data_IF_190666591519
#
_entry.id   IF_190666591519
#
_cell.length_a   1.000
_cell.length_b   1.000
_cell.length_c   1.000
_cell.angle_alpha   90.00
_cell.angle_beta   90.00
_cell.angle_gamma   90.00
#
_symmetry.space_group_name_H-M   'P 1'
#
loop_
_entity.id
_entity.type
_entity.pdbx_description
1 polymer ?
#
# COMPACT_ATOMS: atom_id res chain seq x y z
N UNK A 1 40.73 -7.77 -2.36
CA UNK A 1 39.58 -7.45 -3.57
C UNK A 1 38.83 -6.27 -3.57
N UNK A 2 38.65 -5.24 -4.26
CA UNK A 2 38.16 -3.55 -4.28
C UNK A 2 36.19 -4.18 -4.32
N UNK A 3 35.89 -3.73 -2.95
CA UNK A 3 34.37 -3.81 -2.67
C UNK A 3 33.86 -3.03 -4.20
N UNK A 4 32.70 -4.01 -4.72
CA UNK A 4 31.90 -3.86 -5.61
C UNK A 4 31.19 -2.46 -5.29
N UNK A 5 30.80 -1.13 -5.96
CA UNK A 5 30.42 -0.39 -5.75
C UNK A 5 29.17 -0.03 -6.72
N UNK A 6 28.09 -0.04 -5.82
CA UNK A 6 26.92 0.17 -6.70
C UNK A 6 26.06 1.30 -6.34
N UNK A 7 25.76 2.16 -7.48
CA UNK A 7 25.28 3.74 -7.35
C UNK A 7 23.75 3.29 -7.80
N UNK A 8 22.76 3.94 -6.17
CA UNK A 8 21.86 4.26 -6.72
C UNK A 8 20.99 5.30 -7.65
N UNK A 9 19.97 5.64 -8.32
CA UNK A 9 19.47 6.02 -9.22
C UNK A 9 19.51 7.70 -9.08
N UNK A 10 19.94 8.42 -7.73
CA UNK A 10 19.82 9.34 -7.80
C UNK A 10 21.51 9.92 -8.22
N UNK A 11 22.43 8.74 -7.68
CA UNK A 11 23.81 9.37 -7.88
C UNK A 11 24.11 9.03 -9.18
N UNK A 12 23.36 7.90 -10.17
CA UNK A 12 23.28 7.94 -11.07
C UNK A 12 22.51 9.21 -11.72
N UNK A 13 21.98 9.59 -11.47
CA UNK A 13 21.34 11.13 -12.37
C UNK A 13 22.70 11.98 -11.59
N UNK A 14 23.03 12.24 -10.49
CA UNK A 14 24.15 13.17 -10.37
C UNK A 14 25.05 13.09 -11.39
N UNK A 15 25.56 11.89 -11.86
CA UNK A 15 26.76 11.40 -12.21
C UNK A 15 26.72 12.08 -14.17
N UNK A 16 25.36 11.46 -14.14
CA UNK A 16 25.00 12.05 -15.36
C UNK A 16 24.94 13.88 -15.75
N UNK A 17 24.56 14.65 -14.44
CA UNK A 17 24.57 15.92 -14.53
C UNK A 17 26.03 16.05 -14.70
N UNK A 18 26.83 15.95 -13.54
CA UNK A 18 28.15 16.50 -13.80
C UNK A 18 28.88 15.86 -15.20
N UNK A 19 28.58 14.92 -15.67
CA UNK A 19 28.88 14.64 -17.47
C UNK A 19 28.97 15.86 -17.97
N UNK A 20 27.32 16.05 -18.12
CA UNK A 20 27.33 17.04 -18.85
C UNK A 20 27.44 18.34 -18.85
N UNK A 21 28.02 18.58 -17.64
CA UNK A 21 28.74 20.11 -17.19
C UNK A 21 30.24 19.62 -17.69
N UNK A 22 30.11 18.68 -18.79
CA UNK A 22 31.77 18.55 -19.48
C UNK A 22 33.10 18.04 -18.12
N UNK A 23 32.80 17.11 -17.12
CA UNK A 23 33.48 16.25 -16.66
C UNK A 23 33.65 15.09 -17.68
N UNK A 24 35.25 14.87 -17.37
CA UNK A 24 35.79 13.78 -17.79
C UNK A 24 35.25 12.19 -17.31
N UNK A 25 35.21 11.37 -18.15
CA UNK A 25 34.87 9.33 -17.16
C UNK A 25 35.82 9.44 -16.48
N UNK A 26 37.04 9.62 -16.32
CA UNK A 26 38.35 9.64 -15.31
C UNK A 26 37.71 10.45 -13.82
N UNK A 27 37.84 11.40 -13.84
CA UNK A 27 37.09 12.37 -12.64
C UNK A 27 35.91 11.96 -12.23
N UNK A 28 35.34 11.75 -12.81
CA UNK A 28 33.51 10.67 -12.39
C UNK A 28 34.12 9.40 -11.32
N UNK A 29 34.47 8.61 -11.98
CA UNK A 29 34.98 7.51 -11.64
C UNK A 29 35.90 7.74 -10.26
N UNK A 30 36.54 8.95 -9.64
CA UNK A 30 37.55 9.16 -8.87
C UNK A 30 36.10 9.78 -7.79
N UNK A 31 35.09 10.46 -8.09
CA UNK A 31 34.24 10.90 -7.70
C UNK A 31 33.17 10.50 -7.02
N UNK A 32 32.62 9.26 -7.09
CA UNK A 32 31.73 8.22 -7.18
C UNK A 32 32.35 6.80 -6.45
N UNK A 33 33.76 6.91 -6.84
CA UNK A 33 34.48 5.35 -6.21
C UNK A 33 34.23 4.42 -6.78
N UNK A 34 34.15 4.56 -8.42
CA UNK A 34 33.92 3.32 -9.01
C UNK A 34 34.28 3.45 -10.25
N UNK A 35 34.49 1.92 -10.83
CA UNK A 35 35.26 1.37 -12.12
C UNK A 35 34.90 2.32 -13.28
N UNK A 36 35.33 2.71 -14.25
CA UNK A 36 35.21 3.26 -15.48
C UNK A 36 34.55 3.22 -16.42
N UNK A 37 34.81 1.92 -16.17
CA UNK A 37 33.47 0.67 -17.09
C UNK A 37 32.44 0.78 -16.64
N UNK A 38 31.84 0.93 -15.18
CA UNK A 38 30.71 1.03 -14.35
C UNK A 38 29.78 2.82 -15.39
N UNK A 39 31.21 3.23 -14.97
CA UNK A 39 30.86 4.88 -15.58
C UNK A 39 29.99 5.38 -17.10
N UNK A 40 31.26 4.38 -17.39
CA UNK A 40 31.06 4.85 -19.17
C UNK A 40 29.84 3.44 -19.48
N UNK A 41 29.24 2.61 -19.06
CA UNK A 41 27.81 1.94 -18.76
C UNK A 41 27.01 2.96 -18.58
N UNK A 42 26.74 3.89 -17.54
CA UNK A 42 26.02 4.78 -17.33
C UNK A 42 25.89 5.55 -18.08
N UNK A 43 26.81 6.16 -18.89
CA UNK A 43 26.88 7.20 -19.87
C UNK A 43 26.13 6.49 -20.93
N UNK A 44 26.39 5.16 -21.29
CA UNK A 44 25.29 4.75 -23.20
C UNK A 44 24.25 4.70 -22.37
N UNK A 45 23.68 4.50 -21.17
CA UNK A 45 22.25 3.95 -20.59
C UNK A 45 21.13 5.13 -20.17
N UNK A 46 21.87 6.90 -20.34
CA UNK A 46 21.68 7.84 -20.21
C UNK A 46 20.07 8.11 -20.42
N UNK A 47 19.83 7.86 -21.54
CA UNK A 47 18.46 7.60 -21.91
C UNK A 47 17.09 7.52 -21.18
N UNK A 48 17.49 5.63 -20.99
CA UNK A 48 17.22 5.21 -20.23
C UNK A 48 16.96 5.57 -18.88
N UNK A 49 18.03 6.13 -18.39
CA UNK A 49 18.08 6.30 -16.94
C UNK A 49 17.54 7.86 -16.15
N UNK A 50 17.19 8.33 -17.45
CA UNK A 50 16.20 9.49 -17.32
C UNK A 50 14.98 9.46 -16.99
N UNK A 51 14.51 8.64 -18.29
CA UNK A 51 13.01 8.30 -18.03
C UNK A 51 12.69 7.10 -17.06
N UNK A 52 13.47 6.38 -16.37
CA UNK A 52 13.54 5.91 -15.35
C UNK A 52 13.47 7.01 -14.12
N UNK A 53 14.06 7.64 -14.15
CA UNK A 53 14.11 9.02 -13.06
C UNK A 53 12.63 9.50 -13.08
N UNK A 54 11.78 9.83 -14.05
CA UNK A 54 10.87 10.62 -13.97
C UNK A 54 9.55 9.84 -13.81
N UNK A 55 9.43 8.51 -14.27
CA UNK A 55 8.80 7.47 -13.97
C UNK A 55 8.50 7.23 -12.23
N UNK A 56 9.83 7.05 -11.49
CA UNK A 56 10.05 6.36 -10.89
C UNK A 56 9.73 7.25 -9.23
N UNK A 57 9.01 7.66 -8.80
CA UNK A 57 9.13 8.20 -7.04
C UNK A 57 9.91 8.24 -6.33
N UNK A 58 11.27 6.77 -6.38
CA UNK A 58 11.30 6.34 -5.56
C UNK A 58 12.90 6.38 -5.48
N UNK A 59 13.76 7.13 -5.38
CA UNK A 59 14.99 7.50 -6.02
C UNK A 59 16.62 6.73 -5.40
N UNK A 60 16.56 6.60 -3.96
CA UNK A 60 17.36 5.86 -2.73
C UNK A 60 17.36 4.59 -3.07
N UNK A 61 16.56 3.82 -3.88
CA UNK A 61 17.04 2.28 -4.42
C UNK A 61 18.35 1.97 -4.94
N UNK A 62 19.14 1.24 -4.07
CA UNK A 62 20.40 0.95 -4.54
C UNK A 62 20.41 -0.36 -6.13
N UNK A 63 19.64 -1.36 -6.12
CA UNK A 63 19.10 -2.69 -7.48
C UNK A 63 17.55 -2.38 -7.43
N UNK A 64 17.25 -1.61 -9.09
CA UNK A 64 16.23 -1.93 -9.56
C UNK A 64 16.27 -3.65 -10.07
N UNK A 65 15.07 -4.07 -9.57
CA UNK A 65 14.70 -5.67 -10.06
C UNK A 65 13.62 -4.95 -11.22
N UNK A 66 13.82 -5.02 -12.61
CA UNK A 66 12.70 -5.24 -13.81
C UNK A 66 11.97 -6.51 -13.27
N UNK A 67 10.30 -5.97 -13.44
CA UNK A 67 9.58 -7.05 -12.79
C UNK A 67 9.74 -7.94 -13.76
N UNK A 68 9.31 -9.26 -13.44
CA UNK A 68 9.47 -10.55 -14.52
C UNK A 68 7.36 -10.19 -15.33
N UNK A 69 6.47 -9.38 -14.96
CA UNK A 69 5.44 -9.34 -15.09
C UNK A 69 4.89 -7.96 -15.28
N UNK A 70 5.61 -7.18 -15.68
CA UNK A 70 4.89 -5.59 -15.92
C UNK A 70 3.58 -5.41 -16.00
N UNK A 71 3.60 -6.41 -17.29
CA UNK A 71 2.32 -6.15 -17.54
C UNK A 71 0.92 -6.30 -16.45
N UNK A 72 0.80 -7.76 -16.00
CA UNK A 72 0.01 -8.09 -14.53
C UNK A 72 -0.21 -6.82 -13.93
N UNK A 73 1.14 -6.27 -13.24
CA UNK A 73 1.34 -5.04 -12.55
C UNK A 73 0.40 -3.72 -12.85
N UNK A 74 0.77 -3.26 -14.28
CA UNK A 74 -0.14 -2.87 -14.76
C UNK A 74 -1.39 -2.45 -15.08
N UNK A 75 -1.97 -3.87 -15.03
CA UNK A 75 -3.15 -4.34 -15.61
C UNK A 75 -4.23 -4.27 -13.97
N UNK A 76 -3.61 -4.55 -13.02
CA UNK A 76 -4.22 -4.62 -11.60
C UNK A 76 -3.99 -3.37 -11.46
N UNK A 77 -3.26 -2.45 -11.36
CA UNK A 77 -3.33 -1.26 -10.90
C UNK A 77 -4.33 -0.54 -11.72
N UNK A 78 -4.43 -0.56 -13.05
CA UNK A 78 -5.48 0.06 -13.49
C UNK A 78 -6.95 -0.47 -13.08
N UNK A 79 -7.52 -1.70 -12.70
CA UNK A 79 -8.41 -2.54 -11.93
C UNK A 79 -8.52 -1.84 -11.07
N UNK A 80 -7.56 -2.02 -10.00
CA UNK A 80 -7.39 -0.92 -8.92
C UNK A 80 -8.22 0.58 -8.48
N UNK A 81 -7.67 1.17 -10.02
CA UNK A 81 -8.26 2.70 -9.53
C UNK A 81 -9.45 2.51 -10.02
N UNK A 82 -10.10 1.55 -11.15
CA UNK A 82 -11.58 1.99 -11.58
C UNK A 82 -12.63 1.16 -10.49
N UNK A 83 -12.16 0.37 -9.78
CA UNK A 83 -12.92 -0.10 -8.27
C UNK A 83 -12.41 0.77 -7.25
N UNK A 84 -11.69 1.75 -7.22
CA UNK A 84 -11.68 2.79 -6.06
C UNK A 84 -12.37 4.24 -6.59
N UNK A 85 -12.16 4.13 -8.09
CA UNK A 85 -13.18 5.28 -8.55
C UNK A 85 -15.15 5.24 -7.90
N UNK A 86 -15.51 3.78 -7.78
CA UNK A 86 -16.37 3.34 -7.71
C UNK A 86 -16.83 3.81 -6.23
N UNK A 87 -15.72 3.76 -5.56
CA UNK A 87 -15.99 3.76 -3.80
C UNK A 87 -16.03 2.50 -3.08
N UNK A 88 -15.82 1.07 -3.89
CA UNK A 88 -15.72 0.04 -3.57
C UNK A 88 -14.37 -0.22 -2.63
N UNK A 89 -14.45 -1.12 -1.76
CA UNK A 89 -13.08 -1.63 -0.75
C UNK A 89 -12.84 -2.23 -1.29
N UNK A 90 -11.60 -2.82 -1.87
CA UNK A 90 -10.56 -3.20 -1.93
C UNK A 90 -9.23 -4.28 -1.09
N UNK A 91 -9.29 -4.92 -0.51
CA UNK A 91 -8.03 -5.84 0.22
C UNK A 91 -7.16 -6.37 -0.32
N UNK A 92 -6.31 -6.79 0.34
CA UNK A 92 -4.86 -7.28 -0.21
C UNK A 92 -5.37 -8.73 -0.97
N UNK A 93 -6.21 -9.79 -0.06
CA UNK A 93 -6.44 -10.82 -0.82
C UNK A 93 -7.01 -10.21 -2.27
N UNK A 94 -7.64 -9.62 -2.21
CA UNK A 94 -8.92 -9.32 -3.92
C UNK A 94 -7.55 -8.69 -4.75
N UNK A 95 -6.56 -8.22 -4.38
CA UNK A 95 -5.52 -7.74 -5.19
C UNK A 95 -4.91 -9.32 -5.49
N UNK A 96 -4.41 -9.71 -4.53
CA UNK A 96 -4.06 -10.96 -4.89
C UNK A 96 -4.65 -12.10 -5.85
N UNK A 97 -5.87 -11.96 -5.68
CA UNK A 97 -6.66 -12.55 -6.61
C UNK A 97 -6.97 -12.32 -8.24
N UNK A 98 -6.98 -10.91 -8.04
CA UNK A 98 -7.16 -10.23 -9.68
C UNK A 98 -5.60 -10.63 -10.08
N UNK A 99 -4.92 -10.59 -9.39
CA UNK A 99 -3.49 -10.70 -10.36
C UNK A 99 -3.17 -11.50 -10.68
N UNK A 100 -3.46 -12.56 -10.18
CA UNK A 100 -3.99 -14.78 -10.10
C UNK A 100 -5.01 -14.82 -11.89
N UNK A 101 -6.07 -14.01 -11.83
CA UNK A 101 -7.29 -14.12 -12.64
C UNK A 101 -6.36 -13.75 -14.16
N UNK A 102 -5.76 -12.03 -13.88
CA UNK A 102 -4.92 -11.92 -14.74
C UNK A 102 -3.93 -12.47 -15.72
N UNK A 103 -2.77 -12.96 -14.37
CA UNK A 103 -2.01 -14.00 -14.85
C UNK A 103 -2.54 -15.44 -15.78
N UNK A 104 -3.55 -15.94 -15.62
CA UNK A 104 -4.25 -17.30 -15.49
C UNK A 104 -4.98 -16.54 -17.07
N UNK A 105 -5.29 -15.71 -17.50
CA UNK A 105 -6.06 -15.12 -18.78
C UNK A 105 -4.67 -15.21 -19.81
N UNK A 106 -3.59 -14.57 -19.30
CA UNK A 106 -2.67 -14.60 -20.13
C UNK A 106 -1.76 -15.94 -20.37
N UNK A 107 -2.00 -16.93 -19.98
CA UNK A 107 -1.04 -18.15 -20.09
C UNK A 107 -0.10 -18.16 -19.03
N UNK A 108 0.12 -17.56 -18.18
CA UNK A 108 1.57 -17.43 -17.45
C UNK A 108 1.51 -18.68 -15.91
N UNK A 109 1.74 -19.58 -16.68
CA UNK A 109 1.57 -20.79 -16.02
C UNK A 109 3.18 -20.44 -13.96
N UNK A 110 2.54 -20.71 -12.54
CA UNK A 110 3.76 -21.06 -11.74
C UNK A 110 3.39 -19.55 -11.39
N UNK A 111 2.75 -18.11 -11.47
CA UNK A 111 2.31 -17.00 -10.91
C UNK A 111 1.68 -17.15 -9.41
N UNK A 112 2.42 -16.78 -8.56
CA UNK A 112 2.58 -16.51 -7.35
C UNK A 112 2.45 -15.37 -7.02
N UNK A 113 1.75 -14.79 -6.18
CA UNK A 113 1.37 -13.70 -5.83
C UNK A 113 1.22 -13.59 -4.08
N UNK A 114 2.57 -13.97 -3.90
CA UNK A 114 2.79 -13.86 -2.35
C UNK A 114 2.73 -12.39 -1.24
N UNK A 115 2.67 -12.59 -0.46
CA UNK A 115 2.71 -11.38 0.60
C UNK A 115 3.61 -10.45 0.41
N UNK A 116 5.25 -10.79 0.11
CA UNK A 116 5.94 -9.97 -0.47
C UNK A 116 6.01 -9.39 -1.69
N UNK A 117 4.84 -10.04 -2.86
CA UNK A 117 5.05 -9.36 -3.69
C UNK A 117 3.99 -8.57 -3.93
N UNK A 118 2.63 -8.76 -3.08
CA UNK A 118 1.85 -7.48 -2.87
C UNK A 118 2.03 -6.55 -2.22
N UNK A 119 2.71 -6.57 -1.25
CA UNK A 119 3.90 -5.36 -0.33
C UNK A 119 5.07 -4.28 -1.23
N UNK A 120 5.43 -4.77 -2.40
CA UNK A 120 6.17 -4.61 -3.45
C UNK A 120 5.12 -3.74 -4.50
N UNK A 121 4.00 -4.20 -4.59
CA UNK A 121 3.26 -3.41 -5.42
C UNK A 121 2.53 -2.51 -5.05
N UNK A 122 2.32 -2.65 -3.63
CA UNK A 122 1.79 -1.63 -2.89
C UNK A 122 2.90 -0.17 -2.75
N UNK A 123 3.63 -0.41 -2.23
CA UNK A 123 4.93 0.73 -1.78
C UNK A 123 5.32 1.12 -3.16
N UNK A 124 5.23 0.51 -4.61
CA UNK A 124 5.41 1.10 -5.91
C UNK A 124 4.22 2.09 -6.13
N UNK A 125 3.05 1.84 -6.45
CA UNK A 125 2.12 2.23 -6.28
C UNK A 125 1.21 2.97 -5.24
N UNK A 126 2.18 3.74 -4.56
CA UNK A 126 1.89 4.32 -3.45
C UNK A 126 0.80 4.04 -2.39
N UNK A 127 0.22 2.89 -2.32
CA UNK A 127 -0.80 2.04 -1.84
C UNK A 127 -0.73 1.94 -0.07
N UNK A 128 -1.90 2.30 0.23
CA UNK A 128 -1.77 1.92 1.46
C UNK A 128 -2.87 1.27 2.43
N UNK A 129 -3.07 -0.19 3.68
CA UNK A 129 -3.95 -0.39 4.22
C UNK A 129 -4.44 0.80 5.12
N UNK A 130 -5.34 0.75 4.80
CA UNK A 130 -6.23 1.40 6.60
C UNK A 130 -7.26 0.73 7.10
N UNK A 131 -7.44 0.67 8.29
CA UNK A 131 -8.59 -0.22 8.57
C UNK A 131 -9.48 1.13 8.96
N UNK A 132 -11.12 1.02 8.48
CA UNK A 132 -11.89 2.45 8.72
C UNK A 132 -12.55 2.16 9.96
N UNK A 133 -11.72 2.36 11.05
CA UNK A 133 -13.05 2.43 12.05
C UNK A 133 -14.58 2.68 11.94
N UNK A 134 -15.86 1.97 11.56
CA UNK A 134 -17.04 2.42 11.23
C UNK A 134 -17.86 3.14 12.43
N UNK A 135 -17.55 3.09 13.25
CA UNK A 135 -18.71 3.71 14.65
C UNK A 135 -18.30 4.91 15.32
N UNK A 136 -16.74 5.49 14.94
CA UNK A 136 -16.38 6.38 15.72
C UNK A 136 -17.16 8.04 15.34
N UNK A 137 -17.85 7.88 14.41
CA UNK A 137 -18.11 9.18 13.43
C UNK A 137 -19.55 9.81 13.59
N UNK A 138 -20.28 8.80 14.19
CA UNK A 138 -21.63 8.97 14.66
C UNK A 138 -22.35 8.79 15.78
N UNK A 139 -20.99 9.10 17.16
CA UNK A 139 -21.73 9.49 18.32
C UNK A 139 -21.57 10.81 18.99
N UNK A 140 -22.85 11.63 18.69
CA UNK A 140 -22.87 12.75 19.95
C UNK A 140 -22.51 12.83 20.72
N UNK A 141 -21.49 13.28 21.00
CA UNK A 141 -20.56 13.32 22.40
C UNK A 141 -21.48 13.78 23.54
N UNK A 142 -22.70 14.53 23.64
CA UNK A 142 -22.88 15.33 24.25
C UNK A 142 -24.24 13.88 25.06
N UNK A 143 -24.41 12.85 24.14
CA UNK A 143 -24.86 11.44 24.28
C UNK A 143 -24.00 10.82 25.49
N UNK A 144 -22.67 10.96 25.24
CA UNK A 144 -21.74 10.49 26.17
C UNK A 144 -21.66 10.65 27.74
N UNK A 145 -21.67 11.70 27.77
CA UNK A 145 -21.70 12.77 28.65
C UNK A 145 -22.85 12.39 30.01
N UNK A 146 -24.32 12.06 29.42
CA UNK A 146 -25.46 11.91 30.04
C UNK A 146 -25.63 10.22 30.11
N UNK A 147 -24.58 9.64 29.99
CA UNK A 147 -24.35 8.28 29.98
C UNK A 147 -23.47 8.12 31.38
N UNK A 148 -22.76 8.91 31.77
CA UNK A 148 -21.69 8.44 32.66
C UNK A 148 -22.50 8.70 33.56
N UNK A 149 -23.21 9.61 33.82
CA UNK A 149 -23.82 9.93 35.12
C UNK A 149 -25.38 9.42 35.26
N UNK A 150 -25.96 8.94 34.38
CA UNK A 150 -27.17 7.63 34.68
C UNK A 150 -26.87 6.55 34.91
N UNK A 151 -25.67 5.88 34.16
CA UNK A 151 -25.56 4.53 34.87
C UNK A 151 -25.47 4.02 36.29
N UNK A 152 -24.38 5.25 36.85
CA UNK A 152 -24.38 4.60 38.30
C UNK A 152 -25.61 4.76 38.82
N UNK A 153 -26.74 5.33 38.44
CA UNK A 153 -28.25 6.13 39.55
C UNK A 153 -28.67 4.36 38.70
N UNK A 154 -29.02 3.99 37.62
CA UNK A 154 -29.43 3.02 37.29
C UNK A 154 -29.18 1.35 38.14
N UNK A 155 -27.58 1.63 38.12
CA UNK A 155 -27.13 0.19 38.92
C UNK A 155 -27.25 0.11 39.77
N UNK A 156 -27.45 0.82 40.96
CA UNK A 156 -27.51 1.29 42.36
C UNK A 156 -28.78 0.60 43.19
N UNK A 157 -29.02 -0.28 42.27
CA UNK A 157 -30.32 -1.36 43.28
C UNK A 157 -29.81 -2.71 42.82
N UNK A 158 -28.94 -3.05 41.86
CA UNK A 158 -28.46 -4.58 41.94
C UNK A 158 -26.95 -4.55 42.06
N UNK A 159 -26.68 -5.89 42.86
CA UNK A 159 -25.46 -6.52 42.94
C UNK A 159 -24.16 -6.56 41.63
N UNK A 160 -23.29 -6.68 41.86
CA UNK A 160 -21.95 -6.55 41.06
C UNK A 160 -22.38 -7.74 39.92
N UNK A 161 -22.56 -8.99 40.65
CA UNK A 161 -23.20 -10.31 40.27
C UNK A 161 -24.55 -10.40 39.49
N UNK A 162 -25.32 -9.61 39.20
CA UNK A 162 -26.35 -9.31 38.60
C UNK A 162 -26.15 -8.26 37.30
N UNK A 163 -25.18 -7.90 37.76
CA UNK A 163 -24.69 -6.81 36.52
C UNK A 163 -24.33 -7.87 34.85
N UNK A 164 -24.74 -7.73 33.87
CA UNK A 164 -24.42 -8.62 32.88
C UNK A 164 -23.95 -7.45 31.79
N UNK A 165 -23.33 -7.45 30.84
CA UNK A 165 -22.67 -7.01 29.92
C UNK A 165 -23.20 -8.07 28.80
N UNK A 166 -24.61 -7.33 28.28
CA UNK A 166 -25.00 -7.94 26.83
C UNK A 166 -24.48 -7.10 26.00
N UNK A 167 -23.99 -7.94 24.87
CA UNK A 167 -23.54 -7.28 23.38
C UNK A 167 -23.96 -8.43 22.76
N UNK A 168 -24.46 -7.38 21.37
CA UNK A 168 -24.95 -8.04 20.31
C UNK A 168 -23.65 -7.76 19.03
N UNK A 169 -23.22 -8.97 18.49
CA UNK A 169 -22.21 -9.71 17.18
C UNK A 169 -23.29 -9.05 16.12
N UNK A 170 -22.98 -8.97 15.22
CA UNK A 170 -23.36 -9.75 13.86
C UNK A 170 -22.49 -10.32 13.49
N UNK A 171 -23.37 -11.45 12.66
CA UNK A 171 -22.31 -12.49 11.62
C UNK A 171 -22.73 -11.65 10.15
N UNK A 172 -21.40 -10.93 9.73
CA UNK A 172 -21.74 -10.32 7.84
C UNK A 172 -21.83 -11.51 7.09
N UNK A 173 -22.79 -11.91 6.81
CA UNK A 173 -22.14 -12.45 5.62
C UNK A 173 -22.34 -12.32 3.81
N UNK A 174 -22.43 -11.05 3.93
CA UNK A 174 -22.21 -9.54 2.77
C UNK A 174 -22.04 -8.60 2.69
N UNK A 175 -21.24 -8.81 4.20
CA UNK A 175 -20.49 -7.27 4.39
C UNK A 175 -19.28 -6.72 3.11
N UNK A 176 -19.29 -5.83 2.90
CA UNK A 176 -17.81 -5.37 2.45
C UNK A 176 -16.70 -5.88 3.36
N UNK A 177 -15.49 -5.98 3.21
CA UNK A 177 -14.38 -6.00 3.82
C UNK A 177 -13.78 -4.23 4.80
N UNK A 178 -14.07 -4.59 6.06
CA UNK A 178 -13.70 -3.08 7.24
C UNK A 178 -12.54 -2.68 7.38
N UNK A 179 -11.86 -3.61 6.02
CA UNK A 179 -10.45 -2.86 5.91
C UNK A 179 -9.89 -3.02 4.33
N UNK A 180 -9.51 -1.55 3.96
CA UNK A 180 -9.67 -0.90 2.82
C UNK A 180 -8.27 -0.26 2.37
N UNK A 181 -8.03 -0.66 0.85
CA UNK A 181 -6.67 -0.17 0.41
C UNK A 181 -6.70 1.25 -0.04
N UNK A 182 -6.21 1.89 0.26
CA UNK A 182 -6.36 3.18 0.17
C UNK A 182 -5.21 4.17 -0.76
N UNK A 183 -5.06 5.00 -1.71
CA UNK A 183 -3.92 5.86 -1.86
C UNK A 183 -3.71 6.70 -0.52
N UNK A 184 -2.34 6.76 -0.57
CA UNK A 184 -1.90 8.24 0.18
C UNK A 184 -2.62 9.37 0.67
N UNK A 185 -2.95 10.04 -0.68
CA UNK A 185 -3.61 11.23 -0.59
C UNK A 185 -5.10 11.46 -0.43
N UNK A 186 -5.94 10.17 -0.25
CA UNK A 186 -7.38 10.28 0.18
C UNK A 186 -7.61 10.24 1.77
N UNK A 187 -8.59 10.85 1.80
CA UNK A 187 -9.07 10.84 2.98
C UNK A 187 -9.90 9.39 3.32
N UNK A 188 -10.12 8.56 4.49
CA UNK A 188 -10.52 7.67 4.95
C UNK A 188 -11.96 8.12 5.12
N UNK A 189 -12.84 8.17 4.63
CA UNK A 189 -14.48 8.44 5.06
C UNK A 189 -15.31 7.14 5.05
N UNK A 190 -15.07 6.38 6.03
CA UNK A 190 -15.78 4.83 6.05
C UNK A 190 -17.84 5.49 5.43
N UNK A 191 -18.18 4.58 4.47
CA UNK A 191 -19.52 4.52 4.82
C UNK A 191 -20.66 3.48 5.14
N UNK A 192 -21.92 3.93 5.23
CA UNK A 192 -22.66 2.75 5.75
C UNK A 192 -22.63 1.53 5.57
N UNK A 193 -22.15 0.38 5.34
CA UNK A 193 -22.33 -0.80 4.75
C UNK A 193 -23.56 -1.38 4.81
N UNK A 194 -24.17 -2.19 4.03
CA UNK A 194 -25.40 -2.65 3.45
C UNK A 194 -24.74 -3.86 4.65
N UNK A 195 -25.61 -4.21 5.96
CA UNK A 195 -25.24 -4.99 7.00
C UNK A 195 -26.74 -6.04 6.95
N UNK A 196 -26.54 -7.07 5.75
CA UNK A 196 -26.91 -8.39 6.13
C UNK A 196 -26.50 -9.31 7.17
N UNK A 197 -26.86 -9.81 8.31
CA UNK A 197 -26.28 -10.44 9.44
C UNK A 197 -27.39 -11.11 9.91
N UNK A 198 -26.82 -12.00 10.35
CA UNK A 198 -27.71 -12.62 11.86
C UNK A 198 -27.13 -12.33 12.70
N UNK A 199 -28.02 -11.77 13.73
CA UNK A 199 -27.41 -11.23 15.05
C UNK A 199 -27.34 -12.30 16.21
N UNK A 200 -26.27 -12.52 17.03
CA UNK A 200 -25.86 -13.57 17.76
C UNK A 200 -25.59 -12.41 19.47
N UNK A 201 -26.39 -13.28 20.43
CA UNK A 201 -26.52 -12.08 21.58
C UNK A 201 -25.29 -12.55 22.83
N UNK A 202 -24.28 -12.42 23.12
CA UNK A 202 -23.63 -12.66 24.31
C UNK A 202 -24.18 -12.47 25.61
N UNK A 203 -24.13 -12.72 27.02
CA UNK A 203 -24.51 -12.03 28.16
C UNK A 203 -23.11 -12.55 28.86
#
# INVERSE_FOLDING_TARGET
MSKRVFLNLEQRMELLRQYEKGKSARKLAELFYCGRTQINKIIKEKDLIWKEYEDFKFHGIKRMRHEKYVNINEAVLEWFKTVRAKKILVSGPMIQHKAKELADALGIENFSTSNGCLDRFRIRNNITFRSLCGEAADVDPSLCEDCQERLPLLLAGYDDEDTFNMDETALFFRALPNKSVIQKSEEARGGKISKEGLPLVFV
#
